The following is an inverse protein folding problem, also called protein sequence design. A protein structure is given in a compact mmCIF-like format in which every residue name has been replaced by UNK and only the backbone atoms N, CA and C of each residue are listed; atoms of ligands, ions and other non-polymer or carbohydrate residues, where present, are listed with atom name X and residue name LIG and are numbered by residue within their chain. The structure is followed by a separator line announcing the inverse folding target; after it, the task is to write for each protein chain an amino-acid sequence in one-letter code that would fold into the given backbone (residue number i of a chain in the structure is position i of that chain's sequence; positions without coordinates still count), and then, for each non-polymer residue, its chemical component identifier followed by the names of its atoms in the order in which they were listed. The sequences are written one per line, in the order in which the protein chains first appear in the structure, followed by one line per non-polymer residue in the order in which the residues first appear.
data_IF_448971941162
#
_entry.id   IF_448971941162
#
_cell.length_a   1.000
_cell.length_b   1.000
_cell.length_c   1.000
_cell.angle_alpha   90.00
_cell.angle_beta   90.00
_cell.angle_gamma   90.00
#
_symmetry.space_group_name_H-M   'P 1'
#
loop_
_entity.id
_entity.type
_entity.pdbx_description
1 polymer ?
#
# COMPACT_ATOMS: atom_id res chain seq x y z
N UNK A 1 -18.73 15.44 -26.14
CA UNK A 1 -18.06 13.96 -26.05
C UNK A 1 -16.29 14.23 -25.86
N UNK A 2 -15.64 14.40 -25.03
CA UNK A 2 -14.23 15.02 -24.90
C UNK A 2 -13.37 13.39 -24.41
N UNK A 3 -12.95 12.82 -25.61
CA UNK A 3 -12.23 11.56 -25.79
C UNK A 3 -10.75 12.49 -25.70
N UNK A 4 -10.37 12.65 -24.37
CA UNK A 4 -8.67 13.65 -24.51
C UNK A 4 -7.87 13.00 -23.88
N UNK A 5 -6.91 11.71 -23.69
CA UNK A 5 -5.64 11.98 -22.84
C UNK A 5 -6.18 10.97 -22.21
N UNK A 6 -5.92 9.60 -21.92
CA UNK A 6 -5.41 8.22 -20.91
C UNK A 6 -4.35 7.43 -21.23
N UNK A 7 -3.24 7.53 -22.23
CA UNK A 7 -2.80 6.43 -22.68
C UNK A 7 -0.89 7.24 -22.48
N UNK A 8 -0.69 7.35 -21.06
CA UNK A 8 0.22 7.54 -20.31
C UNK A 8 0.59 7.44 -19.11
N UNK A 9 -0.10 7.06 -18.29
CA UNK A 9 0.97 6.61 -16.60
C UNK A 9 0.36 5.75 -16.25
N UNK A 10 0.54 4.67 -16.93
CA UNK A 10 -0.14 3.13 -15.80
C UNK A 10 0.72 2.56 -14.98
N UNK A 11 0.47 3.67 -14.08
CA UNK A 11 0.74 3.92 -12.81
C UNK A 11 0.81 2.63 -12.01
N UNK A 12 1.79 1.96 -11.38
CA UNK A 12 2.10 1.07 -10.61
C UNK A 12 1.24 0.42 -9.37
N UNK A 13 0.75 -0.50 -9.19
CA UNK A 13 0.26 -0.96 -7.81
C UNK A 13 1.30 -1.64 -7.12
N UNK A 14 1.72 -0.68 -6.01
CA UNK A 14 2.56 -1.12 -4.85
C UNK A 14 1.56 -2.25 -3.61
N UNK A 15 2.19 -3.14 -3.97
CA UNK A 15 1.92 -4.18 -2.82
C UNK A 15 3.09 -4.37 -1.63
N UNK A 16 2.55 -3.39 -0.42
CA UNK A 16 3.34 -3.27 0.96
C UNK A 16 3.03 -4.63 1.75
N UNK A 17 4.14 -5.10 1.63
CA UNK A 17 4.13 -6.61 2.71
C UNK A 17 5.37 -6.22 3.68
N UNK A 18 4.84 -6.77 4.94
CA UNK A 18 6.12 -6.70 6.17
C UNK A 18 5.97 -7.97 6.85
N UNK A 19 7.05 -8.26 7.63
CA UNK A 19 7.69 -9.59 8.22
C UNK A 19 8.08 -8.37 9.31
N UNK A 20 7.43 -8.75 10.73
CA UNK A 20 8.46 -7.95 11.69
C UNK A 20 9.12 -8.73 12.67
N UNK A 21 9.83 -8.66 12.98
CA UNK A 21 11.12 -9.70 14.37
C UNK A 21 10.11 -9.86 15.16
N UNK A 22 9.43 -9.08 15.94
CA UNK A 22 8.33 -9.13 16.62
C UNK A 22 7.71 -10.76 17.06
N UNK A 23 7.42 -11.54 15.98
CA UNK A 23 6.68 -12.20 15.40
C UNK A 23 7.35 -13.57 15.22
N UNK A 24 8.49 -13.85 15.84
CA UNK A 24 9.80 -14.68 15.51
C UNK A 24 9.03 -15.85 15.51
N UNK A 25 8.42 -16.66 14.69
CA UNK A 25 8.01 -17.93 14.75
C UNK A 25 8.06 -18.42 13.23
N UNK A 26 8.27 -20.07 12.71
CA UNK A 26 8.90 -20.85 11.57
C UNK A 26 7.70 -20.38 10.36
N UNK A 27 6.58 -19.83 11.09
CA UNK A 27 5.38 -19.58 10.02
C UNK A 27 5.50 -18.26 9.34
N UNK A 28 6.94 -17.54 9.84
CA UNK A 28 6.46 -16.11 8.87
C UNK A 28 6.92 -16.39 7.50
N UNK A 29 7.64 -16.92 6.92
CA UNK A 29 7.44 -17.71 5.73
C UNK A 29 6.79 -18.09 4.64
N UNK A 30 5.54 -18.55 5.48
CA UNK A 30 4.17 -18.96 4.81
C UNK A 30 2.91 -17.98 5.04
N UNK A 31 3.34 -17.20 5.62
CA UNK A 31 2.81 -15.73 6.38
C UNK A 31 3.37 -14.74 4.97
N UNK A 32 4.49 -14.88 4.52
CA UNK A 32 4.39 -13.76 3.69
C UNK A 32 3.79 -14.06 2.33
N UNK A 33 4.19 -15.50 1.98
CA UNK A 33 3.73 -15.81 0.50
C UNK A 33 2.42 -15.67 0.43
N UNK A 34 1.93 -16.03 1.44
CA UNK A 34 0.25 -15.73 1.75
C UNK A 34 -0.13 -14.66 1.65
N UNK A 35 0.47 -13.67 2.24
CA UNK A 35 0.24 -12.26 1.99
C UNK A 35 1.02 -11.52 1.10
N UNK A 36 1.57 -12.02 -0.06
CA UNK A 36 2.10 -12.13 -1.47
C UNK A 36 0.85 -11.83 -2.84
N UNK A 37 0.06 -13.49 -1.99
CA UNK A 37 -0.32 -13.76 -2.85
C UNK A 37 -2.09 -13.70 -2.72
N UNK A 38 -2.45 -13.05 -1.58
CA UNK A 38 -3.75 -12.64 -1.02
C UNK A 38 -3.33 -10.89 -1.94
N UNK A 39 -2.16 -10.23 -1.78
CA UNK A 39 -2.15 -8.72 -2.43
C UNK A 39 -2.62 -9.25 -4.05
N UNK A 40 -1.53 -9.93 -4.46
CA UNK A 40 -1.77 -10.56 -5.99
C UNK A 40 -3.59 -10.83 -6.58
N UNK A 41 -3.96 -11.33 -5.56
CA UNK A 41 -5.38 -11.75 -5.91
C UNK A 41 -6.47 -10.72 -6.21
N UNK A 42 -5.99 -9.64 -5.00
CA UNK A 42 -6.83 -8.57 -4.39
C UNK A 42 -6.61 -7.62 -6.22
N UNK A 43 -5.13 -7.48 -6.29
CA UNK A 43 -4.87 -6.80 -7.33
C UNK A 43 -5.51 -7.25 -8.36
N UNK A 44 -5.23 -8.31 -8.98
CA UNK A 44 -5.81 -9.02 -10.57
C UNK A 44 -7.37 -8.97 -10.30
N UNK A 45 -7.97 -9.18 -9.36
CA UNK A 45 -9.52 -8.79 -9.22
C UNK A 45 -9.96 -7.36 -9.68
N UNK A 46 -9.01 -6.19 -8.99
CA UNK A 46 -9.77 -5.42 -9.53
C UNK A 46 -9.20 -4.42 -10.29
N UNK A 47 -8.83 -5.04 -11.53
CA UNK A 47 -8.58 -4.78 -12.61
C UNK A 47 -6.55 -3.67 -12.44
N UNK A 48 -6.14 -4.47 -11.52
CA UNK A 48 -4.70 -4.21 -11.11
C UNK A 48 -3.56 -4.75 -11.79
N UNK A 49 -3.34 -5.23 -13.13
CA UNK A 49 -2.40 -5.95 -13.34
C UNK A 49 -0.81 -5.50 -13.67
N UNK A 50 -0.84 -4.15 -13.27
CA UNK A 50 1.10 -3.36 -13.25
C UNK A 50 1.07 -3.74 -11.49
N UNK A 51 1.80 -4.56 -11.16
CA UNK A 51 1.94 -4.42 -9.43
C UNK A 51 3.37 -4.84 -9.27
N UNK A 52 3.87 -3.98 -8.33
CA UNK A 52 5.49 -4.61 -7.51
C UNK A 52 5.17 -4.39 -6.02
N UNK A 53 6.09 -5.89 -5.95
CA UNK A 53 6.11 -5.97 -4.39
C UNK A 53 7.04 -5.25 -3.82
N UNK A 54 6.55 -4.36 -2.62
CA UNK A 54 7.78 -4.11 -1.61
C UNK A 54 7.92 -4.60 -0.41
N UNK A 55 8.77 -5.38 -0.25
CA UNK A 55 8.68 -6.50 1.07
C UNK A 55 9.68 -5.74 2.29
N UNK A 56 9.15 -5.19 3.05
CA UNK A 56 10.22 -5.62 4.21
C UNK A 56 10.66 -6.62 5.41
N UNK A 57 11.39 -6.92 5.22
CA UNK A 57 11.90 -8.30 5.62
C UNK A 57 12.73 -8.01 7.04
N UNK A 58 12.09 -8.71 8.54
CA UNK A 58 12.84 -8.41 9.69
C UNK A 58 12.69 -6.70 10.37
N UNK A 59 12.12 -5.99 9.95
CA UNK A 59 11.81 -4.64 10.42
C UNK A 59 10.86 -4.22 11.51
N UNK A 60 11.01 -3.90 13.03
CA UNK A 60 9.69 -3.62 14.19
C UNK A 60 8.98 -2.47 13.12
N UNK A 61 7.70 -3.14 13.45
CA UNK A 61 6.42 -1.90 13.38
C UNK A 61 6.95 -0.55 13.93
N UNK A 62 7.56 -0.23 14.66
CA UNK A 62 7.97 0.88 15.21
C UNK A 62 9.02 1.73 14.94
N UNK A 63 9.99 1.45 13.86
CA UNK A 63 10.59 2.04 13.28
C UNK A 63 10.19 2.20 12.05
N UNK A 64 10.36 3.42 11.11
CA UNK A 64 10.33 3.65 9.62
C UNK A 64 11.52 3.73 8.68
N UNK A 65 12.25 3.70 9.45
CA UNK A 65 13.63 3.24 8.63
C UNK A 65 13.79 2.07 8.00
N UNK A 66 13.18 2.07 6.98
CA UNK A 66 12.33 0.56 6.45
C UNK A 66 12.92 0.82 4.68
N UNK A 67 13.96 0.18 4.19
CA UNK A 67 14.38 0.36 3.19
C UNK A 67 13.58 0.33 1.60
N UNK A 68 12.41 -0.65 1.84
CA UNK A 68 11.09 -1.10 0.89
C UNK A 68 10.41 -0.19 0.68
N UNK A 69 9.44 0.52 2.11
CA UNK A 69 9.05 1.74 2.24
C UNK A 69 9.22 2.62 2.17
N UNK A 70 11.16 3.52 1.99
CA UNK A 70 11.42 4.78 1.35
C UNK A 70 11.31 4.00 0.16
N UNK A 71 11.59 2.97 -0.48
CA UNK A 71 11.21 3.22 -1.93
C UNK A 71 10.36 3.35 -2.48
N UNK A 72 9.35 3.02 -1.73
CA UNK A 72 7.93 3.20 -1.83
C UNK A 72 7.79 4.82 -2.34
N UNK A 73 8.27 5.54 -1.06
CA UNK A 73 7.19 6.87 -1.10
C UNK A 73 8.39 6.92 -2.08
N UNK A 74 9.56 6.93 -2.54
CA UNK A 74 10.20 7.66 -3.68
C UNK A 74 10.22 7.17 -4.94
N UNK A 75 9.03 6.07 -5.36
CA UNK A 75 8.25 5.88 -6.26
C UNK A 75 7.29 6.59 -6.24
N UNK A 76 6.48 7.07 -5.63
CA UNK A 76 5.10 8.17 -5.66
C UNK A 76 5.44 8.78 -5.67
N UNK A 77 6.63 9.93 -4.94
CA UNK A 77 7.04 11.12 -5.16
C UNK A 77 7.34 11.39 -7.39
N UNK A 78 8.05 10.16 -7.48
CA UNK A 78 8.24 9.58 -8.97
C UNK A 78 7.01 9.90 -9.62
N UNK A 79 5.96 9.75 -9.40
CA UNK A 79 4.68 9.50 -10.15
C UNK A 79 4.50 7.95 -11.02
N UNK A 80 5.11 6.82 -10.53
CA UNK A 80 5.46 5.78 -10.59
C UNK A 80 4.15 4.82 -10.01
N UNK A 81 4.09 4.85 -8.67
CA UNK A 81 3.02 4.87 -7.88
C UNK A 81 1.76 5.28 -8.30
N UNK A 82 0.57 4.57 -8.51
CA UNK A 82 -0.43 5.12 -7.91
C UNK A 82 -1.43 4.41 -7.28
N UNK A 83 -1.41 3.76 -6.67
CA UNK A 83 -1.98 2.93 -5.91
C UNK A 83 -1.19 2.02 -4.63
N UNK A 84 -1.32 1.67 -3.51
CA UNK A 84 -0.60 1.20 -2.60
C UNK A 84 -1.78 0.15 -1.87
N UNK A 85 -1.60 -1.42 -1.58
CA UNK A 85 -1.98 -2.32 -1.32
C UNK A 85 -1.33 -2.85 -0.02
N UNK A 86 -2.20 -2.69 1.40
CA UNK A 86 -1.32 -3.58 2.38
C UNK A 86 -2.30 -4.41 2.80
N UNK A 87 -2.19 -5.47 3.91
CA UNK A 87 -3.05 -6.47 4.16
C UNK A 87 -3.85 -5.66 4.89
N UNK A 88 -3.43 -5.00 6.12
CA UNK A 88 -4.07 -4.11 7.29
C UNK A 88 -2.90 -3.10 7.56
N UNK A 89 -4.03 -2.02 8.34
CA UNK A 89 -3.63 -0.91 8.72
C UNK A 89 -1.95 -0.81 9.42
N UNK A 90 -1.91 -2.18 10.14
CA UNK A 90 -0.97 -1.92 10.87
C UNK A 90 0.56 -1.88 10.72
N UNK A 91 0.12 -2.68 8.61
CA UNK A 91 1.38 -3.18 7.89
C UNK A 91 1.89 -1.72 7.64
N UNK A 92 1.10 -1.48 7.02
CA UNK A 92 1.82 0.72 6.93
C UNK A 92 2.21 1.09 8.07
N UNK A 93 2.07 1.13 9.79
CA UNK A 93 2.82 1.83 10.57
C UNK A 93 1.98 1.43 11.86
N UNK A 94 2.59 0.58 13.14
CA UNK A 94 2.08 0.80 14.21
C UNK A 94 1.27 2.43 15.14
N UNK A 95 1.92 2.95 14.43
CA UNK A 95 2.05 4.40 14.77
C UNK A 95 0.52 5.07 14.05
N UNK A 96 -0.62 5.30 14.75
CA UNK A 96 -1.41 5.70 14.14
C UNK A 96 -1.59 7.31 13.61
N UNK A 97 -0.87 8.01 14.25
CA UNK A 97 -0.56 9.08 13.82
C UNK A 97 -0.09 9.41 12.54
N UNK A 98 1.08 8.74 12.66
CA UNK A 98 2.06 8.87 11.38
C UNK A 98 1.26 7.64 10.00
N UNK A 99 0.58 6.83 10.48
CA UNK A 99 -0.01 6.11 9.55
C UNK A 99 -1.00 7.21 9.15
N UNK A 100 -2.04 7.98 9.81
CA UNK A 100 -2.96 8.24 9.45
C UNK A 100 -2.90 9.78 8.77
N UNK A 101 -1.24 9.89 8.71
CA UNK A 101 -1.11 11.53 7.72
C UNK A 101 -0.16 11.32 6.62
N UNK A 102 0.31 9.69 6.84
CA UNK A 102 0.34 8.98 4.65
C UNK A 102 -0.79 8.97 4.09
N UNK A 103 -1.90 8.25 4.81
CA UNK A 103 -3.21 8.15 4.34
C UNK A 103 -3.89 9.27 3.96
N UNK A 104 -4.20 10.47 4.93
CA UNK A 104 -5.19 11.30 4.56
C UNK A 104 -4.66 12.27 4.07
N UNK A 105 -3.24 12.81 4.18
CA UNK A 105 -2.66 13.82 3.83
C UNK A 105 -1.30 13.70 2.28
N UNK A 106 -0.26 12.44 2.82
CA UNK A 106 0.36 11.98 1.67
C UNK A 106 -0.24 11.20 0.40
N UNK A 107 -0.80 10.25 0.48
CA UNK A 107 -1.24 9.20 -0.70
C UNK A 107 -2.35 10.22 -1.81
N UNK A 108 -3.53 11.00 -0.61
CA UNK A 108 -3.84 11.90 -2.26
C UNK A 108 -3.67 13.18 -2.24
N UNK A 109 -2.70 13.89 -1.91
CA UNK A 109 -1.75 15.09 -2.13
C UNK A 109 -0.70 14.57 -3.20
N UNK A 110 -0.23 13.38 -3.56
CA UNK A 110 -0.09 12.50 -4.88
C UNK A 110 -0.59 11.60 -5.79
N UNK A 111 -2.00 12.18 -5.37
CA UNK A 111 -2.86 11.31 -6.49
C UNK A 111 -2.74 9.67 -5.97
N UNK A 112 -2.43 9.18 -5.08
CA UNK A 112 -2.21 7.78 -5.17
C UNK A 112 -3.48 6.97 -4.07
N UNK A 113 -3.85 5.77 -4.33
CA UNK A 113 -4.99 5.39 -3.53
C UNK A 113 -4.28 4.08 -2.44
N UNK A 114 -5.53 4.48 -1.30
CA UNK A 114 -4.46 3.00 -0.72
C UNK A 114 -5.62 2.52 0.41
N UNK A 115 -5.42 1.65 0.02
CA UNK A 115 -6.57 0.07 0.35
C UNK A 115 -5.86 -1.09 1.52
N UNK A 116 -6.29 -0.97 2.35
CA UNK A 116 -6.06 -2.57 3.12
C UNK A 116 -7.02 -3.23 3.02
N UNK A 117 -6.53 -4.41 2.64
CA UNK A 117 -7.30 -5.77 2.39
C UNK A 117 -8.77 -6.11 3.68
N UNK A 118 -7.62 -6.38 4.82
CA UNK A 118 -8.72 -6.81 5.74
C UNK A 118 -9.34 -6.27 6.49
N UNK A 119 -9.04 -4.84 6.14
CA UNK A 119 -9.73 -4.06 7.47
C UNK A 119 -10.30 -3.23 6.41
N UNK A 120 -10.56 -3.37 4.88
CA UNK A 120 -11.45 -3.13 4.44
C UNK A 120 -11.70 -1.47 4.17
N UNK A 121 -10.42 -0.98 4.65
CA UNK A 121 -10.36 0.24 4.12
C UNK A 121 -9.87 0.14 2.68
N UNK A 122 -10.75 1.71 2.23
CA UNK A 122 -10.12 2.19 1.30
C UNK A 122 -10.18 3.93 0.94
N UNK A 123 -9.11 4.07 0.59
CA UNK A 123 -8.89 5.75 0.61
C UNK A 123 -9.77 6.12 -0.63
N UNK A 124 -10.19 5.87 -1.26
CA UNK A 124 -10.96 6.62 -2.71
C UNK A 124 -12.18 6.48 -1.96
N UNK A 125 -12.94 5.71 -1.75
CA UNK A 125 -14.32 5.82 -0.97
C UNK A 125 -14.55 6.35 0.04
N UNK A 126 -13.25 6.48 1.19
CA UNK A 126 -13.67 7.40 2.17
C UNK A 126 -13.91 8.89 2.01
N UNK A 127 -13.58 9.43 0.90
CA UNK A 127 -13.28 10.71 0.38
C UNK A 127 -14.88 11.17 0.30
N UNK A 128 -15.90 10.44 -0.39
CA UNK A 128 -16.80 10.71 -0.27
C UNK A 128 -18.40 10.73 1.14
N UNK A 129 -17.16 10.77 2.64
CA UNK A 129 -18.03 10.89 3.56
C UNK A 129 -17.81 12.08 4.24
N UNK A 130 -17.15 12.99 3.64
CA UNK A 130 -16.94 13.95 4.27
C UNK A 130 -17.89 15.68 3.38
N UNK A 131 -18.87 15.19 3.38
CA UNK A 131 -20.04 16.13 2.49
C UNK A 131 -21.23 15.54 3.42
N UNK A 132 -21.61 16.33 4.60
CA UNK A 132 -23.21 16.57 4.89
C UNK A 132 -23.04 17.85 6.06
#
# INVERSE_FOLDING_TARGET
MSRKNHLSNQKITALYCRISLDDGSQNESMSISNQKLMLKDYAEKNGMPRYEYYVDDGYMGRNFNRPSFKRLIADIEAGKVGCVITKDLSRLGRNYIEAGSYIEIFFPKHNVRYIAVTDGVDSLTRQEMDIT
#
